data_IF_869362815136
#
_entry.id   IF_869362815136
#
_cell.length_a   1.000
_cell.length_b   1.000
_cell.length_c   1.000
_cell.angle_alpha   90.00
_cell.angle_beta   90.00
_cell.angle_gamma   90.00
#
_symmetry.space_group_name_H-M   'P 1'
#
loop_
_entity.id
_entity.type
_entity.pdbx_description
1 polymer ?
#
# COMPACT_ATOMS: atom_id res chain seq x y z
N UNK A 1 -2.01 -0.81 -26.87
CA UNK A 1 -1.81 -0.05 -25.64
C UNK A 1 -1.99 -0.43 -24.55
N UNK A 2 -1.21 -1.35 -23.31
CA UNK A 2 -1.50 -2.48 -22.27
C UNK A 2 -0.46 -1.51 -21.05
N UNK A 3 -1.18 -1.27 -19.90
CA UNK A 3 -0.93 -0.82 -18.90
C UNK A 3 0.10 -2.12 -18.23
N UNK A 4 -0.01 -2.73 -18.67
CA UNK A 4 0.76 -4.31 -18.16
C UNK A 4 1.71 -5.20 -19.29
N UNK A 5 3.11 -4.65 -19.42
CA UNK A 5 3.34 -5.30 -20.75
C UNK A 5 3.45 -6.66 -20.98
N UNK A 6 3.26 -6.86 -22.24
CA UNK A 6 2.93 -8.14 -22.19
C UNK A 6 1.08 -8.66 -22.07
N UNK A 7 0.33 -7.95 -20.99
CA UNK A 7 -1.03 -8.48 -21.03
C UNK A 7 -1.76 -8.88 -22.05
N UNK A 8 -2.63 -9.55 -22.40
CA UNK A 8 -3.85 -9.70 -23.30
C UNK A 8 -5.40 -8.81 -23.14
N UNK A 9 -5.16 -8.40 -21.74
CA UNK A 9 -6.37 -8.00 -21.62
C UNK A 9 -6.72 -6.57 -21.92
N UNK A 10 -8.02 -6.16 -21.94
CA UNK A 10 -8.12 -4.37 -22.40
C UNK A 10 -7.43 -3.55 -21.62
N UNK A 11 -7.28 -2.46 -22.05
CA UNK A 11 -6.83 -1.07 -21.00
C UNK A 11 -7.76 -1.42 -19.68
N UNK A 12 -8.96 -1.37 -20.12
CA UNK A 12 -9.97 -1.17 -18.69
C UNK A 12 -10.01 -2.31 -17.94
N UNK A 13 -9.64 -3.60 -18.45
CA UNK A 13 -9.55 -4.43 -17.54
C UNK A 13 -8.65 -4.80 -16.89
N UNK A 14 -7.28 -4.31 -17.27
CA UNK A 14 -5.72 -4.04 -16.79
C UNK A 14 -6.30 -3.06 -15.36
N UNK A 15 -6.93 -1.80 -15.50
CA UNK A 15 -6.95 -0.92 -14.36
C UNK A 15 -7.88 -1.19 -13.55
N UNK A 16 -9.29 -2.08 -13.57
CA UNK A 16 -9.90 -2.62 -13.08
C UNK A 16 -9.09 -4.17 -12.11
N UNK A 17 -8.33 -4.63 -13.02
CA UNK A 17 -7.80 -5.53 -11.64
C UNK A 17 -7.06 -5.00 -11.07
N UNK A 18 -5.62 -3.92 -11.28
CA UNK A 18 -4.99 -3.16 -10.52
C UNK A 18 -5.56 -2.42 -9.37
N UNK A 19 -7.17 -1.72 -9.88
CA UNK A 19 -7.71 -1.31 -8.62
C UNK A 19 -8.43 -2.21 -8.02
N UNK A 20 -8.61 -3.37 -8.10
CA UNK A 20 -9.59 -4.53 -7.81
C UNK A 20 -8.43 -4.89 -6.46
N UNK A 21 -7.67 -5.16 -7.00
CA UNK A 21 -6.52 -5.58 -6.33
C UNK A 21 -5.67 -4.76 -4.92
N UNK A 22 -5.51 -3.60 -5.30
CA UNK A 22 -5.38 -2.48 -4.47
C UNK A 22 -6.22 -2.13 -3.50
N UNK A 23 -7.93 -2.48 -3.80
CA UNK A 23 -9.24 -2.38 -2.85
C UNK A 23 -9.02 -3.36 -1.66
N UNK A 24 -8.55 -4.30 -2.53
CA UNK A 24 -8.37 -5.51 -1.33
C UNK A 24 -6.92 -5.48 -0.40
N UNK A 25 -6.01 -5.33 -1.02
CA UNK A 25 -4.88 -4.69 -0.20
C UNK A 25 -5.02 -3.59 0.89
N UNK A 26 -6.19 -2.72 1.18
CA UNK A 26 -6.54 -1.49 1.77
C UNK A 26 -7.02 -2.10 2.19
N UNK A 27 -8.39 -3.12 2.16
CA UNK A 27 -9.40 -3.59 2.97
C UNK A 27 -8.54 -5.34 4.02
N UNK A 28 -7.10 -5.91 3.30
CA UNK A 28 -6.23 -6.84 4.05
C UNK A 28 -5.74 -5.83 5.21
N UNK A 29 -5.03 -4.58 4.88
CA UNK A 29 -3.99 -3.69 6.13
C UNK A 29 -5.56 -2.92 6.83
N UNK A 30 -6.73 -2.91 6.41
CA UNK A 30 -7.39 -2.71 7.89
C UNK A 30 -7.92 -3.68 8.83
N UNK A 31 -8.03 -4.82 8.03
CA UNK A 31 -8.14 -5.64 8.62
C UNK A 31 -7.19 -6.00 9.82
N UNK A 32 -5.81 -6.46 9.14
CA UNK A 32 -5.10 -6.34 10.00
C UNK A 32 -4.57 -5.20 10.93
N UNK A 33 -5.05 -4.38 10.71
CA UNK A 33 -4.58 -3.04 11.80
C UNK A 33 -5.82 -3.29 13.19
N UNK A 34 -6.88 -4.02 12.34
CA UNK A 34 -8.04 -4.24 13.77
C UNK A 34 -8.01 -5.00 14.44
N UNK A 35 -7.25 -6.64 13.91
CA UNK A 35 -6.91 -7.99 14.68
C UNK A 35 -8.37 -8.47 13.68
N UNK A 36 -8.49 -8.74 12.67
CA UNK A 36 -9.67 -9.22 12.27
C UNK A 36 -8.93 -11.02 11.82
N UNK A 37 -9.59 -11.73 12.48
CA UNK A 37 -8.97 -12.95 12.22
C UNK A 37 -9.32 -13.28 10.44
N UNK A 38 -10.71 -12.27 10.05
CA UNK A 38 -10.95 -12.64 8.13
C UNK A 38 -9.84 -12.13 7.50
N UNK A 39 -8.70 -11.61 7.99
CA UNK A 39 -7.68 -11.01 7.25
C UNK A 39 -6.96 -12.14 6.59
N UNK A 40 -6.48 -13.15 6.63
CA UNK A 40 -6.12 -14.11 6.07
C UNK A 40 -7.24 -15.09 4.58
N UNK A 41 -8.43 -14.77 4.72
CA UNK A 41 -9.03 -14.45 3.54
C UNK A 41 -9.08 -13.75 2.17
N UNK A 42 -8.69 -12.28 3.11
CA UNK A 42 -8.76 -11.30 2.15
C UNK A 42 -6.86 -11.41 1.38
N UNK A 43 -5.92 -11.75 2.22
CA UNK A 43 -4.72 -12.28 1.77
C UNK A 43 -4.23 -13.39 0.40
N UNK A 44 -5.24 -14.09 1.21
CA UNK A 44 -5.64 -15.76 0.20
C UNK A 44 -6.34 -15.24 -1.04
N UNK A 45 -7.53 -13.93 -1.11
CA UNK A 45 -7.65 -13.78 -2.13
C UNK A 45 -7.12 -13.26 -3.06
N UNK A 46 -6.33 -11.69 -2.08
CA UNK A 46 -5.32 -10.99 -2.68
C UNK A 46 -4.69 -11.73 -3.58
N UNK A 47 -3.79 -13.08 -3.23
CA UNK A 47 -2.60 -13.78 -3.69
C UNK A 47 -3.26 -14.63 -5.03
N UNK A 48 -4.67 -14.94 -4.65
CA UNK A 48 -4.80 -15.78 -5.97
C UNK A 48 -5.34 -15.04 -6.83
N UNK A 49 -6.22 -13.77 -6.93
CA UNK A 49 -6.12 -12.70 -7.99
C UNK A 49 -5.32 -12.37 -8.53
N UNK A 50 -4.12 -12.21 -7.50
CA UNK A 50 -3.01 -11.46 -8.47
C UNK A 50 -2.23 -12.35 -8.82
N UNK A 51 -1.82 -13.53 -8.34
CA UNK A 51 -0.80 -14.49 -9.00
C UNK A 51 -1.69 -15.45 -10.05
N UNK A 52 -3.09 -15.45 -10.17
CA UNK A 52 -3.98 -16.49 -11.12
C UNK A 52 -4.28 -15.51 -12.56
N UNK A 53 -4.48 -14.09 -11.93
CA UNK A 53 -4.14 -13.04 -13.30
C UNK A 53 -3.24 -13.04 -13.58
N UNK A 54 -1.97 -12.71 -13.27
CA UNK A 54 -0.99 -12.85 -13.56
C UNK A 54 -0.61 -14.35 -14.66
N UNK A 55 -0.84 -15.36 -14.36
CA UNK A 55 -1.31 -16.85 -14.97
C UNK A 55 -1.59 -16.70 -16.17
N UNK A 56 -3.29 -16.09 -16.01
CA UNK A 56 -3.66 -16.06 -17.26
C UNK A 56 -3.68 -15.10 -18.29
N UNK A 57 -2.81 -14.11 -18.13
CA UNK A 57 -2.69 -13.17 -18.61
C UNK A 57 -1.32 -12.67 -19.01
N UNK A 58 -0.53 -13.31 -18.50
CA UNK A 58 0.71 -12.64 -19.18
C UNK A 58 1.88 -13.87 -19.41
N UNK A 59 2.72 -13.71 -20.51
CA UNK A 59 3.33 -14.68 -21.10
C UNK A 59 4.90 -14.00 -20.51
N UNK A 60 4.79 -14.44 -19.57
CA UNK A 60 6.24 -14.67 -18.20
C UNK A 60 6.87 -15.53 -17.98
N UNK A 61 7.98 -15.95 -17.97
CA UNK A 61 9.05 -16.93 -17.60
C UNK A 61 8.43 -17.24 -16.25
N UNK A 62 8.14 -18.76 -16.11
CA UNK A 62 7.33 -19.34 -14.92
C UNK A 62 8.48 -18.94 -13.39
N UNK A 63 9.90 -18.90 -13.75
CA UNK A 63 10.61 -18.39 -12.81
C UNK A 63 10.39 -17.20 -12.16
N UNK A 64 9.81 -15.82 -13.06
CA UNK A 64 9.78 -14.43 -12.46
C UNK A 64 7.58 -14.79 -11.61
N UNK A 65 7.08 -15.57 -12.20
CA UNK A 65 6.34 -15.81 -11.50
C UNK A 65 6.27 -16.73 -10.42
N UNK A 66 6.86 -17.52 -10.31
CA UNK A 66 7.30 -18.13 -8.84
C UNK A 66 7.87 -17.05 -7.91
N UNK A 67 8.84 -16.28 -8.14
CA UNK A 67 9.21 -15.57 -7.14
C UNK A 67 8.10 -14.40 -7.00
N UNK A 68 7.29 -13.80 -7.76
CA UNK A 68 6.66 -13.06 -7.43
C UNK A 68 5.01 -13.99 -6.63
N UNK A 69 5.32 -15.61 -6.81
CA UNK A 69 4.08 -16.05 -5.96
C UNK A 69 4.84 -16.32 -4.17
N UNK A 70 6.13 -16.27 -4.62
CA UNK A 70 6.98 -16.67 -2.95
C UNK A 70 6.81 -15.22 -2.42
N UNK A 71 7.01 -13.94 -3.27
CA UNK A 71 7.09 -13.16 -2.36
C UNK A 71 5.76 -12.28 -1.43
N UNK A 72 4.46 -12.52 -2.60
CA UNK A 72 2.95 -12.52 -2.31
C UNK A 72 2.89 -13.58 -0.89
N UNK A 73 3.68 -14.64 -0.99
CA UNK A 73 3.21 -15.08 0.16
C UNK A 73 3.61 -15.22 1.27
N UNK A 74 4.73 -14.30 1.62
CA UNK A 74 5.19 -13.89 2.74
C UNK A 74 4.35 -13.07 3.63
N UNK A 75 3.48 -12.37 3.46
CA UNK A 75 2.45 -11.81 4.03
C UNK A 75 1.52 -12.63 5.10
N UNK A 76 1.10 -13.50 4.12
CA UNK A 76 0.41 -14.40 4.58
C UNK A 76 1.17 -15.56 5.52
N UNK A 77 2.29 -16.02 5.50
CA UNK A 77 3.24 -16.87 6.27
C UNK A 77 2.89 -15.96 7.09
N UNK A 78 3.46 -15.02 7.63
CA UNK A 78 3.61 -14.07 8.74
C UNK A 78 2.34 -14.05 9.67
N UNK A 79 1.29 -13.82 8.85
CA UNK A 79 -0.23 -13.93 9.55
C UNK A 79 -0.44 -15.08 9.62
N UNK A 80 -0.34 -16.06 8.91
CA UNK A 80 -0.54 -17.33 9.45
C UNK A 80 0.39 -18.13 10.84
N UNK A 81 1.68 -17.12 10.90
CA UNK A 81 2.54 -17.60 12.33
C UNK A 81 2.11 -16.92 13.19
N UNK A 82 1.84 -15.54 13.59
CA UNK A 82 1.71 -14.48 14.37
C UNK A 82 0.02 -14.96 14.78
N UNK A 83 -0.20 -14.69 15.67
CA UNK A 83 -1.61 -15.79 16.65
C UNK A 83 -2.13 -13.99 16.53
N UNK A 84 -3.16 -13.87 15.81
CA UNK A 84 -3.77 -13.13 15.60
C UNK A 84 -4.98 -13.05 16.45
N UNK A 85 -4.43 -12.78 17.87
CA UNK A 85 -6.35 -12.89 19.04
C UNK A 85 -6.57 -11.84 19.09
N UNK A 86 -7.81 -11.88 18.50
CA UNK A 86 -8.58 -10.70 18.98
C UNK A 86 -8.64 -10.12 19.83
N UNK A 87 -8.47 -8.99 20.17
CA UNK A 87 -8.00 -8.07 21.09
C UNK A 87 -9.30 -8.63 21.77
N UNK A 88 -9.48 -8.92 23.04
CA UNK A 88 -10.27 -9.03 23.88
C UNK A 88 -11.06 -8.02 23.74
N UNK A 89 -12.39 -7.89 23.84
CA UNK A 89 -12.79 -6.06 23.77
C UNK A 89 -12.85 -5.79 25.01
N UNK A 90 -11.87 -4.89 24.90
CA UNK A 90 -11.73 -3.47 25.78
C UNK A 90 -13.00 -2.52 26.10
N UNK A 91 -13.21 -3.17 27.32
CA UNK A 91 -14.82 -2.57 27.68
C UNK A 91 -15.16 -0.99 27.59
N UNK A 92 -14.90 -0.27 26.57
CA UNK A 92 -15.73 0.71 26.10
C UNK A 92 -16.52 0.53 25.14
N UNK A 93 -17.81 0.39 25.56
CA UNK A 93 -19.40 0.19 24.88
C UNK A 93 -18.79 1.42 24.51
N UNK A 94 -18.09 1.52 22.68
CA UNK A 94 -17.98 2.72 21.79
C UNK A 94 -19.54 2.88 21.38
N UNK A 95 -20.03 4.36 20.98
CA UNK A 95 -21.16 4.81 20.70
C UNK A 95 -21.21 4.30 19.15
N UNK A 96 -22.43 3.99 18.70
CA UNK A 96 -22.65 3.60 17.39
C UNK A 96 -21.88 4.78 16.64
N UNK A 97 -21.99 6.37 16.98
CA UNK A 97 -21.76 7.31 16.42
C UNK A 97 -20.11 7.18 16.34
N UNK A 98 -19.44 7.00 17.34
CA UNK A 98 -17.85 6.74 17.61
C UNK A 98 -17.43 5.45 16.39
N UNK A 99 -18.25 4.70 16.40
CA UNK A 99 -17.93 3.35 15.61
C UNK A 99 -17.97 3.65 14.20
N UNK A 100 -18.96 4.69 13.44
CA UNK A 100 -18.79 5.11 12.21
C UNK A 100 -18.00 5.92 12.10
N UNK A 101 -17.52 7.14 13.14
CA UNK A 101 -16.58 7.66 12.73
C UNK A 101 -14.94 6.91 12.25
N UNK A 102 -15.13 5.86 13.40
CA UNK A 102 -13.51 5.14 13.36
C UNK A 102 -13.41 4.56 11.86
N UNK A 103 -14.51 4.09 11.05
CA UNK A 103 -14.89 3.21 10.16
C UNK A 103 -14.54 4.36 9.07
N UNK A 104 -14.91 5.41 8.89
CA UNK A 104 -15.01 6.49 8.33
C UNK A 104 -13.28 7.19 8.37
N UNK A 105 -12.58 7.07 9.12
CA UNK A 105 -11.61 7.40 9.35
C UNK A 105 -10.75 6.24 8.74
N UNK A 106 -10.57 5.09 9.38
CA UNK A 106 -9.58 4.20 8.67
C UNK A 106 -10.14 4.10 7.18
N UNK A 107 -11.29 4.28 6.39
CA UNK A 107 -11.72 4.19 4.94
C UNK A 107 -10.63 5.73 4.06
N UNK A 108 -10.75 6.92 5.14
CA UNK A 108 -9.93 7.96 4.30
C UNK A 108 -8.20 7.55 4.40
N UNK A 109 -7.90 6.87 5.40
CA UNK A 109 -6.58 6.44 5.57
C UNK A 109 -6.18 5.24 3.92
N UNK A 110 -6.75 4.18 4.43
CA UNK A 110 -6.84 2.98 3.07
C UNK A 110 -7.01 4.10 1.64
N UNK A 111 -8.29 4.96 1.86
CA UNK A 111 -7.88 5.52 0.81
C UNK A 111 -6.85 6.60 -0.25
N UNK A 112 -6.52 7.34 0.96
CA UNK A 112 -5.30 8.50 1.05
C UNK A 112 -3.94 7.03 0.79
N UNK A 113 -3.82 6.36 1.33
CA UNK A 113 -2.61 4.89 0.90
C UNK A 113 -2.62 4.73 -0.11
N UNK A 114 -4.01 4.25 -1.25
CA UNK A 114 -4.26 3.61 -2.33
C UNK A 114 -3.72 4.79 -3.13
N UNK A 115 -4.06 5.94 -3.02
CA UNK A 115 -3.85 7.47 -4.01
C UNK A 115 -2.38 7.54 -3.93
N UNK A 116 -1.35 7.64 -2.71
CA UNK A 116 -0.39 7.82 -2.29
C UNK A 116 0.97 6.88 -3.41
N UNK A 117 0.34 5.23 -3.08
CA UNK A 117 0.74 4.50 -4.24
C UNK A 117 0.59 4.67 -5.86
N UNK A 118 -0.57 4.72 -5.92
CA UNK A 118 -0.53 5.65 -7.63
C UNK A 118 0.50 6.59 -7.76
N UNK A 119 0.50 7.83 -6.49
CA UNK A 119 1.34 8.79 -6.96
C UNK A 119 2.73 8.28 -7.25
N UNK A 120 3.34 7.62 -6.27
CA UNK A 120 4.79 7.27 -6.52
C UNK A 120 4.72 6.03 -7.51
N UNK A 121 3.74 5.28 -8.05
CA UNK A 121 4.17 4.39 -8.78
C UNK A 121 4.21 5.14 -10.28
N UNK A 122 3.62 6.61 -10.62
CA UNK A 122 3.52 6.87 -11.68
C UNK A 122 5.06 8.08 -11.52
N UNK A 123 5.27 8.38 -10.18
CA UNK A 123 6.53 9.08 -10.00
C UNK A 123 8.04 8.27 -10.50
N UNK A 124 7.86 6.81 -10.23
CA UNK A 124 8.99 6.18 -10.21
C UNK A 124 8.98 5.45 -11.48
N UNK A 125 7.53 5.12 -12.39
CA UNK A 125 8.02 4.43 -13.60
C UNK A 125 7.76 5.12 -14.88
N UNK A 126 8.70 6.85 -14.06
CA UNK A 126 8.53 7.74 -15.61
C UNK A 126 8.25 7.30 -17.05
N UNK A 127 7.51 8.42 -17.86
CA UNK A 127 7.04 7.86 -19.26
C UNK A 127 7.82 6.65 -19.80
N UNK A 128 7.00 5.54 -19.32
CA UNK A 128 7.52 4.27 -19.90
C UNK A 128 6.71 4.33 -21.10
N UNK A 129 7.45 3.99 -22.84
CA UNK A 129 7.13 4.11 -24.14
C UNK A 129 5.98 3.40 -24.16
N UNK A 130 5.77 2.17 -23.17
CA UNK A 130 4.73 1.43 -23.02
C UNK A 130 3.33 1.40 -22.08
N UNK A 131 3.65 2.58 -21.59
CA UNK A 131 2.34 3.05 -20.52
C UNK A 131 1.85 4.71 -20.89
N UNK A 132 0.48 5.02 -21.14
CA UNK A 132 0.13 6.05 -21.65
C UNK A 132 0.37 6.58 -19.85
N UNK A 133 0.36 6.64 -19.11
CA UNK A 133 0.54 7.04 -18.15
C UNK A 133 1.26 9.14 -18.67
N UNK A 134 0.70 9.67 -18.24
CA UNK A 134 1.73 11.50 -17.85
C UNK A 134 2.48 11.35 -16.81
N UNK A 135 3.72 11.26 -17.52
CA UNK A 135 4.67 11.23 -16.42
C UNK A 135 4.45 12.34 -15.23
N UNK A 136 4.23 11.44 -13.95
CA UNK A 136 4.16 12.43 -12.72
C UNK A 136 5.55 13.33 -12.41
N UNK A 137 5.55 14.70 -13.42
CA UNK A 137 6.93 15.35 -12.59
C UNK A 137 6.84 15.77 -11.39
N UNK A 138 8.45 16.43 -10.76
CA UNK A 138 8.54 15.91 -9.07
C UNK A 138 7.31 17.14 -8.39
N UNK A 139 7.46 18.33 -8.71
CA UNK A 139 6.69 19.28 -8.12
C UNK A 139 4.95 18.92 -8.69
N UNK A 140 4.52 18.20 -9.11
CA UNK A 140 2.95 17.74 -9.08
C UNK A 140 3.13 16.37 -8.01
N UNK A 141 4.06 15.39 -8.07
CA UNK A 141 3.81 14.59 -7.26
C UNK A 141 3.96 15.27 -5.52
N UNK A 142 4.83 15.74 -5.54
CA UNK A 142 4.74 17.26 -4.30
C UNK A 142 3.77 16.92 -3.33
N UNK A 143 2.90 17.73 -4.60
CA UNK A 143 1.30 18.59 -4.28
C UNK A 143 0.51 17.66 -4.16
N UNK A 144 0.44 16.55 -5.10
CA UNK A 144 -0.96 15.17 -4.68
C UNK A 144 -0.68 13.94 -3.41
N UNK A 145 0.87 14.17 -3.21
CA UNK A 145 1.40 13.44 -1.99
C UNK A 145 0.63 14.34 -1.04
N UNK A 146 1.50 15.80 -0.86
CA UNK A 146 1.05 16.49 0.09
C UNK A 146 -0.78 16.52 0.38
N UNK A 147 -1.36 16.80 -0.60
CA UNK A 147 -2.54 16.82 -0.60
C UNK A 147 -3.07 15.30 0.02
N UNK A 148 -2.70 13.94 -0.60
CA UNK A 148 -3.22 12.72 0.37
C UNK A 148 -2.46 12.82 1.64
N UNK A 149 -1.95 13.28 2.03
CA UNK A 149 -1.05 13.37 3.79
C UNK A 149 -2.49 14.10 4.19
N UNK A 150 -3.00 15.48 3.93
CA UNK A 150 -4.23 16.08 4.47
C UNK A 150 -5.39 14.72 4.39
N UNK A 151 -5.27 14.80 3.29
CA UNK A 151 -6.63 13.61 3.19
C UNK A 151 -6.73 12.58 4.54
N UNK A 152 -5.38 12.01 4.80
CA UNK A 152 -4.89 11.53 6.45
C UNK A 152 -5.02 11.87 7.09
N UNK A 153 -4.85 13.47 7.31
CA UNK A 153 -4.77 14.10 8.81
C UNK A 153 -6.56 13.96 9.08
N UNK A 154 -7.17 14.65 7.59
CA UNK A 154 -8.92 14.40 8.14
C UNK A 154 -9.54 13.42 8.54
N UNK A 155 -8.87 12.12 8.14
CA UNK A 155 -9.44 10.78 8.53
C UNK A 155 -8.90 10.96 10.02
N UNK A 156 -7.92 11.48 10.34
CA UNK A 156 -7.26 11.06 12.11
C UNK A 156 -8.37 12.13 12.64
N UNK A 157 -8.85 13.19 12.27
CA UNK A 157 -9.84 14.40 12.71
C UNK A 157 -10.80 13.49 13.47
N UNK A 158 -11.57 12.78 11.83
CA UNK A 158 -13.06 12.21 12.05
C UNK A 158 -12.91 10.97 13.05
N UNK A 159 -11.59 10.53 13.16
CA UNK A 159 -11.41 8.84 14.31
C UNK A 159 -11.32 9.49 15.50
N UNK A 160 -11.06 10.49 15.43
CA UNK A 160 -11.11 11.07 17.31
C UNK A 160 -10.15 10.65 18.36
N UNK A 161 -9.81 9.66 18.50
CA UNK A 161 -8.38 9.25 19.02
C UNK A 161 -6.96 9.48 18.63
N UNK A 162 -6.80 10.66 18.61
CA UNK A 162 -5.34 11.13 18.34
C UNK A 162 -4.12 10.47 18.63
N UNK A 163 -4.14 9.36 19.88
CA UNK A 163 -2.81 8.54 19.63
C UNK A 163 -3.20 7.30 18.86
N UNK A 164 -4.45 6.71 19.13
CA UNK A 164 -5.00 5.32 17.84
C UNK A 164 -4.29 5.79 16.60
N UNK A 165 -5.08 7.16 16.10
CA UNK A 165 -5.36 7.63 14.86
C UNK A 165 -3.54 7.89 14.38
N UNK A 166 -2.90 8.24 15.19
CA UNK A 166 -1.37 8.30 14.76
C UNK A 166 -0.17 7.39 14.77
N UNK A 167 -0.88 6.10 15.36
CA UNK A 167 -0.52 5.04 15.48
C UNK A 167 -0.69 4.23 13.96
N UNK A 168 -1.99 4.09 13.80
CA UNK A 168 -2.39 3.83 12.14
C UNK A 168 -2.17 4.54 11.25
N UNK A 169 -2.12 5.90 11.58
CA UNK A 169 -1.52 6.81 10.00
C UNK A 169 -0.04 5.83 10.42
N UNK A 170 0.87 5.74 11.17
CA UNK A 170 2.32 5.70 11.18
C UNK A 170 2.80 4.10 10.80
N UNK A 171 2.09 2.89 11.10
CA UNK A 171 2.26 2.28 10.35
C UNK A 171 2.12 1.67 8.98
N UNK A 172 0.55 2.56 8.58
CA UNK A 172 0.50 2.78 7.09
C UNK A 172 1.35 3.32 6.10
N UNK A 173 1.41 4.58 6.74
CA UNK A 173 3.17 5.34 6.07
C UNK A 173 4.55 4.41 5.64
N UNK A 174 5.05 3.92 6.95
CA UNK A 174 5.70 2.62 7.14
C UNK A 174 5.58 2.19 6.09
N UNK A 175 4.81 1.24 6.33
CA UNK A 175 4.34 0.16 5.49
C UNK A 175 4.28 0.14 4.12
N UNK A 176 3.55 1.30 3.51
CA UNK A 176 3.58 1.68 2.17
C UNK A 176 5.00 2.42 1.66
N UNK A 177 6.14 2.89 2.30
CA UNK A 177 6.80 3.07 1.64
C UNK A 177 8.05 2.04 1.94
N UNK A 178 8.03 1.20 3.04
CA UNK A 178 8.36 -0.65 2.39
C UNK A 178 7.99 -1.07 1.27
N UNK A 179 6.94 -1.08 1.18
CA UNK A 179 6.33 -2.07 0.10
C UNK A 179 7.01 -1.46 -1.34
N UNK A 180 6.82 -0.07 -1.62
CA UNK A 180 7.12 0.54 -2.54
C UNK A 180 8.59 0.31 -2.68
N UNK A 181 9.29 0.42 -2.26
CA UNK A 181 11.04 0.11 -2.25
C UNK A 181 10.70 -1.13 -2.85
N UNK A 182 9.90 -2.46 -1.95
CA UNK A 182 10.16 -3.90 -3.07
C UNK A 182 9.58 -3.61 -4.74
N UNK A 183 8.32 -2.85 -4.78
CA UNK A 183 7.82 -3.25 -6.14
C UNK A 183 8.77 -2.38 -6.62
N UNK A 184 9.11 -1.35 -6.44
CA UNK A 184 9.99 -0.80 -7.28
C UNK A 184 11.75 -1.69 -7.91
N UNK A 185 11.80 -2.63 -6.87
CA UNK A 185 13.19 -3.16 -7.17
C UNK A 185 12.74 -4.21 -8.25
N UNK A 186 11.69 -5.25 -7.60
CA UNK A 186 11.00 -6.23 -8.36
C UNK A 186 10.74 -5.45 -9.74
N UNK A 187 10.08 -4.67 -10.13
CA UNK A 187 9.78 -3.84 -11.51
C UNK A 187 11.36 -3.37 -12.10
N UNK A 188 12.05 -2.98 -11.70
CA UNK A 188 13.23 -2.53 -12.10
C UNK A 188 13.72 -3.80 -12.58
N UNK A 189 14.01 -4.92 -11.86
CA UNK A 189 14.73 -6.13 -12.25
C UNK A 189 13.73 -6.89 -13.63
N UNK A 190 12.30 -6.45 -13.36
CA UNK A 190 11.61 -7.36 -14.59
C UNK A 190 11.75 -6.39 -15.72
N UNK A 191 11.84 -4.81 -15.77
CA UNK A 191 11.57 -4.31 -17.17
C UNK A 191 13.42 -4.51 -17.88
N UNK A 192 14.78 -4.31 -16.48
CA UNK A 192 16.04 -4.98 -17.23
C UNK A 192 15.95 -6.15 -17.64
N UNK A 193 15.88 -7.23 -17.44
CA UNK A 193 15.69 -8.51 -17.78
C UNK A 193 14.47 -8.45 -18.78
N UNK A 194 13.82 -8.04 -19.06
CA UNK A 194 12.35 -8.06 -20.60
C UNK A 194 13.32 -7.47 -21.23
N UNK A 195 13.58 -5.83 -21.29
CA UNK A 195 13.68 -4.92 -21.65
C UNK A 195 15.21 -4.33 -21.57
N UNK A 196 16.52 -4.59 -21.83
CA UNK A 196 17.42 -4.21 -21.42
C UNK A 196 17.62 -3.12 -21.92
N UNK A 197 17.33 -2.62 -23.24
CA UNK A 197 17.80 -1.58 -24.74
C UNK A 197 17.29 -0.43 -23.77
N UNK A 198 16.40 -0.33 -22.72
CA UNK A 198 15.33 0.89 -22.24
C UNK A 198 16.34 1.76 -21.19
N UNK A 199 17.29 2.22 -21.09
CA UNK A 199 17.77 3.16 -20.54
C UNK A 199 16.62 3.93 -19.70
N UNK A 200 16.76 4.82 -18.74
CA UNK A 200 16.49 6.24 -18.28
C UNK A 200 14.83 6.09 -17.67
N UNK A 201 14.38 4.73 -17.56
CA UNK A 201 12.70 4.30 -17.20
C UNK A 201 12.55 4.77 -16.22
N UNK A 202 13.60 4.89 -15.29
CA UNK A 202 12.80 5.12 -13.82
C UNK A 202 13.45 5.67 -12.75
N UNK A 203 12.90 7.22 -11.96
CA UNK A 203 13.42 8.12 -11.12
C UNK A 203 13.46 7.27 -10.02
N UNK A 204 13.97 7.18 -9.72
CA UNK A 204 14.67 6.36 -7.96
C UNK A 204 15.33 7.62 -7.44
N UNK A 205 15.85 8.68 -7.34
CA UNK A 205 15.99 9.83 -6.99
C UNK A 205 15.10 10.15 -5.95
N UNK A 206 14.11 10.96 -6.92
CA UNK A 206 13.26 11.57 -6.80
C UNK A 206 12.20 10.52 -5.57
N UNK A 207 11.29 9.05 -6.20
CA UNK A 207 11.07 8.75 -5.49
C UNK A 207 11.43 7.93 -4.26
N UNK A 208 12.84 7.57 -4.20
CA UNK A 208 13.50 7.14 -2.70
C UNK A 208 13.54 8.76 -1.80
N UNK A 209 13.34 9.93 -2.25
CA UNK A 209 13.66 10.66 -1.52
C UNK A 209 11.88 11.04 -0.51
N UNK A 210 10.91 10.97 -1.05
CA UNK A 210 9.64 10.58 -0.62
C UNK A 210 9.50 9.21 0.17
N UNK A 211 10.33 8.05 -0.36
CA UNK A 211 10.01 7.01 0.45
C UNK A 211 10.58 7.52 1.55
N UNK A 212 11.70 8.05 1.75
CA UNK A 212 12.29 8.12 3.12
C UNK A 212 11.73 9.31 4.13
N UNK A 213 10.70 10.46 3.66
CA UNK A 213 10.27 11.24 3.84
C UNK A 213 9.10 10.39 4.48
N UNK A 214 8.32 9.49 4.12
CA UNK A 214 7.19 8.91 4.67
C UNK A 214 7.11 7.72 5.48
N UNK A 215 8.51 7.54 5.64
CA UNK A 215 9.21 6.60 6.75
C UNK A 215 9.77 7.04 7.67
N UNK A 216 9.84 8.27 7.39
CA UNK A 216 10.25 9.00 8.76
C UNK A 216 9.23 10.02 9.39
N UNK A 217 8.44 10.26 8.64
CA UNK A 217 6.78 10.67 9.05
C UNK A 217 6.12 9.04 10.00
N UNK A 218 6.24 8.11 9.05
CA UNK A 218 5.54 7.25 9.61
C UNK A 218 6.11 6.84 11.05
N UNK A 219 7.34 6.53 10.97
CA UNK A 219 8.28 5.86 12.25
C UNK A 219 7.83 6.87 13.73
N UNK A 220 7.86 8.07 13.26
CA UNK A 220 7.68 9.61 14.04
C UNK A 220 6.31 9.34 15.01
N UNK A 221 5.33 9.07 13.86
CA UNK A 221 4.04 8.92 14.48
C UNK A 221 3.27 8.46 15.17
N UNK A 222 4.20 6.86 14.84
CA UNK A 222 4.54 5.26 16.05
C UNK A 222 5.19 6.01 17.57
N UNK A 223 6.37 6.77 17.11
CA UNK A 223 7.16 7.14 18.14
C UNK A 223 6.15 8.06 19.37
N UNK A 224 5.48 8.86 18.50
CA UNK A 224 4.64 9.80 19.66
C UNK A 224 3.51 9.45 19.73
N UNK A 225 3.02 8.02 19.25
CA UNK A 225 1.80 7.41 19.78
C UNK A 225 2.21 6.19 20.89
N UNK A 226 3.56 5.66 20.86
CA UNK A 226 3.91 5.39 21.73
C UNK A 226 4.41 5.57 23.11
N UNK A 227 4.91 6.83 23.23
CA UNK A 227 5.90 8.23 23.98
C UNK A 227 4.78 8.77 24.98
N UNK A 228 3.42 8.56 24.09
CA UNK A 228 2.66 9.34 25.46
C UNK A 228 2.17 8.49 26.47
N UNK A 229 2.62 7.08 26.37
CA UNK A 229 2.22 6.00 27.35
C UNK A 229 3.09 6.18 28.26
N UNK A 230 4.52 6.20 27.98
CA UNK A 230 5.50 6.34 29.12
C UNK A 230 5.60 7.67 30.15
N UNK A 231 5.17 8.47 29.58
CA UNK A 231 4.84 9.59 30.77
C UNK A 231 3.74 9.28 31.33
N UNK A 232 3.03 8.75 32.01
CA UNK A 232 2.18 9.07 32.41
C UNK A 232 2.08 7.62 33.84
N UNK A 233 3.09 6.91 33.97
CA UNK A 233 3.60 6.33 34.96
C UNK A 233 4.99 6.71 35.84
N UNK A 234 5.15 8.16 36.00
CA UNK A 234 5.64 8.58 37.37
C UNK A 234 4.69 9.39 37.86
#
# INVERSE_FOLDING_TARGET
MSIIPGSTLSVSMQWAVIGGQGLLGVVAAVTLLRRLAWTKHFLVAQLIIGNGLSFLTHKQPISLMLVGAVFSAIPLLIVARVPIHELAPTRSVLSVSQRIRRYCGLGLYGLAVYFMFGTLSALFTGTSRTMNSPAMHTPAAAAELIFWLLLMLVGGAIFGQRAEARRYAGILLTALASYMVLFSCVSYIYARTLYPQVEGLYHWDATLQWLVILAMAGFTLVGLSDGGKSSRST
#
